data_IF_154700259593
#
_entry.id   IF_154700259593
#
_cell.length_a   1.000
_cell.length_b   1.000
_cell.length_c   1.000
_cell.angle_alpha   90.00
_cell.angle_beta   90.00
_cell.angle_gamma   90.00
#
_symmetry.space_group_name_H-M   'P 1'
#
loop_
_entity.id
_entity.type
_entity.pdbx_description
1 polymer ?
#
# COMPACT_ATOMS: atom_id res chain seq x y z
N UNK A 1 -1.38 -15.24 8.12
CA UNK A 1 -0.34 -14.27 8.32
C UNK A 1 -0.64 -12.83 9.31
N UNK A 2 0.95 -12.33 9.11
CA UNK A 2 0.63 -11.16 9.75
C UNK A 2 0.34 -9.79 9.04
N UNK A 3 0.33 -10.23 7.57
CA UNK A 3 -0.17 -9.16 7.16
C UNK A 3 -1.55 -9.26 6.57
N UNK A 4 -1.97 -10.58 6.62
CA UNK A 4 -3.65 -10.60 6.70
C UNK A 4 -4.06 -9.50 8.03
N UNK A 5 -3.63 -9.80 9.41
CA UNK A 5 -4.25 -8.85 10.70
C UNK A 5 -3.77 -7.79 10.52
N UNK A 6 -3.03 -7.95 10.06
CA UNK A 6 -2.55 -5.34 9.58
C UNK A 6 -3.32 -5.35 9.11
N UNK A 7 -3.87 -5.74 7.90
CA UNK A 7 -4.91 -5.57 7.01
C UNK A 7 -5.88 -5.23 7.46
N UNK A 8 -6.51 -6.29 7.95
CA UNK A 8 -7.68 -6.40 8.44
C UNK A 8 -8.12 -5.60 10.15
N UNK A 9 -6.82 -5.16 10.96
CA UNK A 9 -7.06 -4.08 11.95
C UNK A 9 -7.09 -3.07 11.67
N UNK A 10 -6.29 -2.53 10.26
CA UNK A 10 -6.87 -1.16 9.26
C UNK A 10 -7.76 -1.47 9.15
N UNK A 11 -8.72 -2.10 8.47
CA UNK A 11 -10.11 -2.08 8.04
C UNK A 11 -10.93 -1.53 9.10
N UNK A 12 -11.03 -2.41 10.36
CA UNK A 12 -11.55 -1.96 11.67
C UNK A 12 -11.09 -0.60 12.36
N UNK A 13 -9.97 -0.28 12.12
CA UNK A 13 -10.04 1.10 12.50
C UNK A 13 -10.86 2.26 11.80
N UNK A 14 -10.71 1.99 10.54
CA UNK A 14 -11.30 2.92 9.77
C UNK A 14 -13.02 2.80 9.72
N UNK A 15 -13.26 1.68 10.12
CA UNK A 15 -14.87 1.52 10.42
C UNK A 15 -15.20 2.17 11.45
N UNK A 16 -13.87 2.48 12.96
CA UNK A 16 -14.11 2.95 14.01
C UNK A 16 -14.29 4.30 13.59
N UNK A 17 -13.45 5.21 12.41
CA UNK A 17 -13.88 6.50 12.17
C UNK A 17 -12.70 6.92 12.43
N UNK A 18 -11.16 6.05 12.25
CA UNK A 18 -10.19 6.42 12.38
C UNK A 18 -9.18 6.17 11.05
N UNK A 19 -8.09 7.25 10.48
CA UNK A 19 -7.30 7.14 9.38
C UNK A 19 -6.16 5.88 10.12
N UNK A 20 -6.54 4.83 9.00
CA UNK A 20 -5.87 3.86 9.48
C UNK A 20 -4.16 3.66 8.71
N UNK A 21 -2.99 3.54 8.66
CA UNK A 21 -1.72 3.34 7.93
C UNK A 21 -1.12 2.05 8.37
N UNK A 22 -1.40 1.03 7.28
CA UNK A 22 -0.70 -0.22 7.66
C UNK A 22 0.93 -0.27 6.65
N UNK A 23 1.88 -0.65 7.41
CA UNK A 23 2.98 -0.24 6.72
C UNK A 23 4.17 -1.48 6.78
N UNK A 24 4.18 -2.33 5.80
CA UNK A 24 5.52 -3.58 5.82
C UNK A 24 5.88 -2.95 4.57
N UNK A 25 6.90 -4.10 3.86
CA UNK A 25 7.76 -4.43 2.80
C UNK A 25 6.39 -4.27 1.54
N UNK A 26 6.75 -3.90 0.30
CA UNK A 26 5.80 -3.42 -0.63
C UNK A 26 5.21 -5.20 -1.40
N UNK A 27 5.87 -6.03 -0.92
CA UNK A 27 5.46 -7.30 -1.53
C UNK A 27 4.64 -8.17 -0.70
N UNK A 28 5.30 -7.84 0.42
CA UNK A 28 4.33 -8.48 1.81
C UNK A 28 3.12 -7.70 1.75
N UNK A 29 2.83 -6.75 2.05
CA UNK A 29 1.76 -5.83 1.97
C UNK A 29 1.12 -6.02 1.19
N UNK A 30 1.10 -6.32 0.15
CA UNK A 30 0.18 -6.28 -1.07
C UNK A 30 0.05 -7.77 -1.87
N UNK A 31 1.03 -8.54 -1.20
CA UNK A 31 0.38 -10.25 -2.09
C UNK A 31 -0.07 -10.92 -0.59
N UNK A 32 0.64 -10.77 -0.16
CA UNK A 32 -0.53 -11.70 1.27
C UNK A 32 -1.15 -11.44 1.89
N UNK A 33 -1.98 -10.16 1.77
CA UNK A 33 -3.11 -10.29 2.00
C UNK A 33 -4.13 -10.07 1.22
N UNK A 34 -4.07 -10.19 -0.33
CA UNK A 34 -4.67 -9.62 -1.45
C UNK A 34 -5.98 -9.85 -1.23
N UNK A 35 -6.46 -11.18 -0.85
CA UNK A 35 -7.71 -11.63 -0.99
C UNK A 35 -8.33 -10.30 0.15
N UNK A 36 -8.01 -9.70 1.06
CA UNK A 36 -8.23 -8.41 2.10
C UNK A 36 -9.02 -7.25 1.34
N UNK A 37 -7.23 -6.91 0.33
CA UNK A 37 -7.06 -5.77 -0.57
C UNK A 37 -8.12 -5.62 -1.41
N UNK A 38 -8.54 -6.65 -1.93
CA UNK A 38 -9.41 -7.23 -3.02
C UNK A 38 -10.89 -6.88 -2.67
N UNK A 39 -11.34 -7.83 -1.99
CA UNK A 39 -12.85 -8.05 -1.08
C UNK A 39 -12.97 -6.56 -0.32
N UNK A 40 -12.52 -5.93 0.31
CA UNK A 40 -13.23 -5.06 1.31
C UNK A 40 -11.94 -3.70 1.02
N UNK A 41 -10.78 -3.13 0.69
CA UNK A 41 -10.19 -2.41 0.43
C UNK A 41 -10.79 -1.37 -0.85
N UNK A 42 -10.50 -2.57 -1.92
CA UNK A 42 -11.06 -2.30 -3.32
C UNK A 42 -12.54 -2.33 -3.79
N UNK A 43 -12.93 -3.15 -3.13
CA UNK A 43 -14.71 -3.74 -3.79
C UNK A 43 -15.64 -2.67 -2.67
N UNK A 44 -15.20 -2.50 -1.34
CA UNK A 44 -15.90 -1.56 -0.80
C UNK A 44 -15.58 -0.51 -0.21
N UNK A 45 -14.46 0.19 -1.01
CA UNK A 45 -13.73 1.11 -1.12
C UNK A 45 -13.34 1.46 0.16
N UNK A 46 -13.10 0.23 1.38
CA UNK A 46 -12.64 0.66 2.60
C UNK A 46 -11.23 1.82 3.03
N UNK A 47 -11.06 2.86 2.84
CA UNK A 47 -9.97 3.95 2.59
C UNK A 47 -8.70 3.65 3.23
N UNK A 48 -7.85 2.46 3.73
CA UNK A 48 -7.33 2.08 4.70
C UNK A 48 -6.16 2.43 3.17
N UNK A 49 -5.09 2.74 4.36
CA UNK A 49 -3.92 3.40 3.71
C UNK A 49 -2.53 2.74 4.07
N UNK A 50 -2.27 2.52 2.64
CA UNK A 50 -0.90 1.25 2.27
C UNK A 50 0.17 2.16 2.66
N UNK A 51 1.66 1.66 3.12
CA UNK A 51 2.49 2.21 2.49
C UNK A 51 3.70 1.17 2.66
N UNK A 52 4.30 1.07 1.34
CA UNK A 52 5.09 -0.40 0.96
C UNK A 52 6.67 0.18 0.74
N UNK A 53 7.29 -0.09 1.38
CA UNK A 53 9.06 0.12 1.27
C UNK A 53 9.41 -1.35 0.29
N UNK A 54 10.42 -0.89 -0.31
CA UNK A 54 10.85 -1.62 -1.27
C UNK A 54 10.53 -1.49 -2.83
N UNK A 55 10.47 0.11 -3.57
CA UNK A 55 10.36 -0.10 -4.81
C UNK A 55 10.54 -1.48 -5.75
N UNK A 56 10.47 -1.57 -6.95
CA UNK A 56 11.02 -2.63 -7.88
C UNK A 56 11.93 -3.53 -7.19
N UNK A 57 13.39 -3.27 -7.33
CA UNK A 57 13.93 -4.39 -6.86
C UNK A 57 15.22 -3.62 -5.48
N UNK A 58 14.62 -2.55 -4.98
CA UNK A 58 15.41 -2.41 -4.26
C UNK A 58 15.87 -3.50 -3.05
N UNK A 59 15.55 -4.58 -2.78
CA UNK A 59 16.27 -5.40 -2.01
C UNK A 59 16.30 -6.08 -3.00
N UNK A 60 17.20 -6.44 -3.81
CA UNK A 60 17.78 -7.12 -5.12
C UNK A 60 18.09 -8.21 -4.37
N UNK A 61 18.74 -8.61 -3.35
CA UNK A 61 19.60 -9.39 -2.48
C UNK A 61 19.36 -10.47 -1.78
N UNK A 62 17.24 -10.01 -1.78
CA UNK A 62 16.65 -11.14 -1.14
C UNK A 62 16.28 -11.68 -1.67
N UNK A 63 15.79 -11.66 -2.96
CA UNK A 63 15.30 -12.08 -4.47
C UNK A 63 13.97 -11.60 -4.39
N UNK A 64 12.97 -12.69 -4.96
CA UNK A 64 11.65 -11.92 -5.78
C UNK A 64 10.57 -11.93 -4.41
N UNK A 65 10.77 -12.23 -3.75
CA UNK A 65 9.98 -12.23 -2.04
C UNK A 65 9.81 -10.80 -2.06
N UNK A 66 10.86 -10.09 -2.13
CA UNK A 66 11.15 -8.45 -1.50
C UNK A 66 11.39 -7.98 -2.55
N UNK A 67 10.47 -8.21 -3.69
CA UNK A 67 10.51 -7.24 -4.86
C UNK A 67 9.16 -7.19 -5.44
N UNK A 68 9.09 -5.59 -5.93
CA UNK A 68 7.64 -5.44 -6.24
C UNK A 68 7.48 -4.35 -7.38
N UNK A 69 8.17 -5.14 -8.51
CA UNK A 69 8.52 -4.42 -9.52
C UNK A 69 7.38 -5.13 -10.30
N UNK A 70 5.97 -6.13 -9.91
CA UNK A 70 5.22 -5.67 -10.36
C UNK A 70 3.68 -5.17 -9.84
N UNK A 71 4.02 -4.66 -8.79
CA UNK A 71 3.02 -3.82 -7.93
C UNK A 71 2.20 -3.28 -8.97
N UNK A 72 1.99 -2.70 -9.50
CA UNK A 72 1.16 -2.02 -10.42
C UNK A 72 0.16 -2.92 -11.21
N UNK A 73 1.14 -3.34 -11.98
CA UNK A 73 0.38 -4.87 -12.92
C UNK A 73 -0.56 -5.33 -11.92
N UNK A 74 -0.46 -5.95 -10.58
CA UNK A 74 -1.24 -6.84 -10.08
C UNK A 74 -2.20 -5.71 -9.73
N UNK A 75 -1.88 -4.36 -8.92
CA UNK A 75 -3.14 -3.55 -8.66
C UNK A 75 -4.03 -3.25 -9.84
N UNK A 76 -3.41 -3.22 -11.10
CA UNK A 76 -4.17 -2.56 -11.80
C UNK A 76 -5.97 -3.38 -12.05
N UNK A 77 -6.12 -4.49 -11.61
CA UNK A 77 -7.10 -5.15 -11.11
C UNK A 77 -7.70 -4.47 -9.77
N UNK A 78 -7.20 -3.59 -9.25
CA UNK A 78 -7.88 -3.03 -7.67
C UNK A 78 -8.11 -1.47 -8.34
N UNK A 79 -9.00 -1.19 -9.04
CA UNK A 79 -8.86 0.30 -9.49
C UNK A 79 -9.26 1.08 -8.37
N UNK A 80 -10.14 0.88 -7.71
CA UNK A 80 -9.83 1.72 -6.21
C UNK A 80 -9.34 2.40 -5.49
N UNK A 81 -8.09 1.52 -5.39
CA UNK A 81 -6.64 2.06 -4.52
C UNK A 81 -5.67 3.26 -5.40
N UNK A 82 -5.72 3.76 -5.01
CA UNK A 82 -5.21 4.82 -5.75
C UNK A 82 -3.20 4.97 -5.66
N UNK A 83 -1.88 4.94 -6.39
CA UNK A 83 -0.96 4.64 -6.11
C UNK A 83 -0.32 5.66 -6.43
N UNK A 84 0.38 5.70 -5.31
CA UNK A 84 1.46 7.11 -5.45
C UNK A 84 3.19 6.50 -5.18
N UNK A 85 3.79 7.03 -6.01
CA UNK A 85 5.29 6.34 -6.54
C UNK A 85 6.14 7.75 -6.20
N UNK A 86 6.46 8.70 -5.25
CA UNK A 86 7.00 9.34 -5.81
C UNK A 86 8.99 9.47 -5.47
N UNK A 87 9.34 10.36 -6.58
CA UNK A 87 10.93 10.04 -6.93
C UNK A 87 11.71 11.26 -6.27
N UNK A 88 11.11 11.73 -5.22
CA UNK A 88 12.35 12.77 -4.36
C UNK A 88 10.84 12.93 -2.96
N UNK A 89 12.15 13.54 -1.67
CA UNK A 89 11.16 14.03 -0.69
C UNK A 89 10.20 15.28 -1.27
N UNK A 90 10.68 15.87 -2.04
CA UNK A 90 9.69 17.07 -2.34
C UNK A 90 8.69 16.56 -2.72
N UNK A 91 8.61 15.86 -3.92
CA UNK A 91 7.55 15.27 -4.17
C UNK A 91 6.60 14.17 -2.94
N UNK A 92 7.26 13.43 -2.05
CA UNK A 92 6.86 13.08 -1.42
C UNK A 92 5.85 13.51 0.20
N UNK A 93 6.42 14.89 -0.06
CA UNK A 93 5.69 15.80 0.87
C UNK A 93 4.39 16.44 0.20
N UNK A 94 4.87 16.91 -0.81
CA UNK A 94 3.14 17.02 -1.82
C UNK A 94 2.59 16.37 -1.68
N UNK A 95 2.58 15.04 -2.12
CA UNK A 95 1.40 13.97 -2.30
C UNK A 95 0.95 13.48 -0.82
N UNK A 96 1.62 13.72 -0.11
CA UNK A 96 1.48 12.74 1.28
C UNK A 96 0.34 13.42 2.05
N UNK A 97 -0.15 14.27 2.06
CA UNK A 97 -1.57 14.99 2.50
C UNK A 97 -2.60 14.55 1.46
N UNK A 98 -2.48 14.45 0.22
CA UNK A 98 -3.74 13.56 -0.50
C UNK A 98 -3.53 12.11 -0.33
N UNK A 99 -2.63 11.68 -0.11
CA UNK A 99 -2.41 9.75 0.28
C UNK A 99 -2.73 9.57 1.60
N UNK A 100 -2.69 10.37 3.14
CA UNK A 100 -3.57 10.23 4.57
C UNK A 100 -4.75 11.08 3.97
N UNK A 101 -5.39 11.81 3.95
CA UNK A 101 -6.36 12.29 4.23
C UNK A 101 -7.86 12.09 3.11
N UNK A 102 -7.17 12.00 1.77
CA UNK A 102 -8.08 11.74 0.92
C UNK A 102 -9.02 10.79 0.80
N UNK A 103 -10.26 10.78 0.51
CA UNK A 103 -11.27 9.45 0.85
C UNK A 103 -10.97 8.11 0.14
N UNK A 104 -10.24 8.30 -0.65
CA UNK A 104 -9.52 6.66 -1.50
C UNK A 104 -8.82 5.88 -0.70
N UNK A 105 -9.01 4.86 -0.60
CA UNK A 105 -7.86 4.05 -0.35
C UNK A 105 -6.38 3.96 -1.52
N UNK A 106 -5.42 4.24 -0.91
CA UNK A 106 -4.59 4.24 -1.12
C UNK A 106 -3.31 3.04 -1.10
N UNK A 107 -1.87 3.40 -1.94
CA UNK A 107 -0.76 2.23 -1.47
C UNK A 107 0.65 3.60 -1.76
N UNK A 108 0.95 3.86 -1.25
CA UNK A 108 1.83 4.68 -1.39
C UNK A 108 3.33 3.60 -1.70
N UNK A 109 4.30 3.40 -2.50
CA UNK A 109 5.34 3.13 -2.76
C UNK A 109 6.78 4.20 -2.53
N UNK A 110 7.34 3.33 -1.43
CA UNK A 110 8.64 3.84 -0.67
C UNK A 110 9.79 3.20 -1.74
N UNK A 111 10.91 4.40 -1.92
CA UNK A 111 11.95 3.68 -2.44
C UNK A 111 13.33 4.15 -1.63
N UNK A 112 14.18 2.76 -1.65
CA UNK A 112 15.62 3.64 -0.72
C UNK A 112 16.06 4.35 -1.26
N UNK A 113 16.07 5.20 -2.65
CA UNK A 113 16.79 5.99 -3.39
C UNK A 113 16.87 7.34 -3.32
N UNK A 114 15.25 7.38 -2.86
CA UNK A 114 14.77 8.84 -2.21
C UNK A 114 15.88 9.88 -1.51
#
# INVERSE_FOLDING_TARGET
DLEQLLIGAGIGLVESGKIAVCYSMSSFILYRPFEFLRNYVNYEKIPVKLIGSGRDRDYSHDGITHWSHDDETVLASLSAIKIYKPTSIQELAEVFPEFLYGPEPAYLNLTRKI
#
